data_IF_021339354028
#
_entry.id   IF_021339354028
#
_cell.length_a   1.000
_cell.length_b   1.000
_cell.length_c   1.000
_cell.angle_alpha   90.00
_cell.angle_beta   90.00
_cell.angle_gamma   90.00
#
_symmetry.space_group_name_H-M   'P 1'
#
loop_
_entity.id
_entity.type
_entity.pdbx_description
1 polymer ?
#
# COMPACT_ATOMS: atom_id res chain seq x y z
N UNK A 1 11.17 4.02 -24.47
CA UNK A 1 10.67 4.36 -23.25
C UNK A 1 9.94 5.75 -23.18
N UNK A 2 8.27 5.29 -22.86
CA UNK A 2 7.71 6.73 -22.35
C UNK A 2 7.70 8.29 -22.50
N UNK A 3 6.70 8.96 -22.26
CA UNK A 3 7.66 10.67 -21.70
C UNK A 3 7.18 10.72 -20.23
N UNK A 4 8.11 11.08 -19.78
CA UNK A 4 8.17 11.13 -18.41
C UNK A 4 6.94 11.68 -17.89
N UNK A 5 6.56 11.21 -16.99
CA UNK A 5 5.29 12.04 -16.11
C UNK A 5 5.67 12.34 -15.02
N UNK A 6 5.38 13.65 -14.43
CA UNK A 6 5.61 13.75 -12.66
C UNK A 6 3.90 14.27 -12.28
N UNK A 7 3.83 13.69 -11.32
CA UNK A 7 2.20 14.12 -10.76
C UNK A 7 3.06 14.92 -9.22
N UNK A 8 2.18 15.58 -8.58
CA UNK A 8 2.34 16.20 -7.21
C UNK A 8 0.93 16.32 -6.51
N UNK A 9 1.14 15.40 -6.01
CA UNK A 9 -0.31 15.58 -4.70
C UNK A 9 -0.14 16.67 -3.52
N UNK A 10 -1.05 17.30 -3.94
CA UNK A 10 -1.33 18.48 -2.37
C UNK A 10 -1.73 18.49 -1.44
N UNK A 11 -2.77 16.97 -1.48
CA UNK A 11 -3.63 16.19 -0.39
C UNK A 11 -2.77 15.62 0.69
N UNK A 12 -1.73 15.00 0.42
CA UNK A 12 -0.87 14.64 1.21
C UNK A 12 -0.27 15.58 2.30
N UNK A 13 -0.56 15.05 3.86
CA UNK A 13 0.05 15.83 4.77
C UNK A 13 1.97 15.54 4.66
N UNK A 14 2.63 16.76 4.43
CA UNK A 14 3.94 16.26 5.02
C UNK A 14 4.45 16.12 6.05
N UNK A 15 5.36 14.41 6.26
CA UNK A 15 5.50 14.66 7.58
C UNK A 15 7.07 14.45 7.99
N UNK A 16 7.13 15.14 9.08
CA UNK A 16 8.73 15.10 9.60
C UNK A 16 9.19 13.71 9.69
N UNK A 17 10.57 13.42 9.33
CA UNK A 17 11.45 12.50 9.83
C UNK A 17 11.00 11.67 11.10
N UNK A 18 11.09 12.79 11.90
CA UNK A 18 11.04 12.35 13.70
C UNK A 18 9.96 11.43 13.87
N UNK A 19 8.89 12.46 13.02
CA UNK A 19 7.44 11.97 13.52
C UNK A 19 7.11 10.04 12.72
N UNK A 20 8.10 10.42 11.80
CA UNK A 20 8.26 8.65 11.30
C UNK A 20 8.84 7.56 11.88
N UNK A 21 10.35 8.06 12.51
CA UNK A 21 10.84 7.25 13.44
C UNK A 21 10.06 6.86 14.61
N UNK A 22 9.13 7.86 15.16
CA UNK A 22 8.37 7.84 16.52
C UNK A 22 7.46 6.50 15.87
N UNK A 23 6.97 6.53 15.34
CA UNK A 23 5.49 5.75 14.72
C UNK A 23 6.03 4.34 13.96
N UNK A 24 7.36 4.40 13.94
CA UNK A 24 7.82 3.20 13.51
C UNK A 24 8.57 2.32 14.84
N UNK A 25 8.77 3.15 15.90
CA UNK A 25 9.44 2.62 17.39
C UNK A 25 7.85 2.54 17.99
N UNK A 26 6.51 3.49 17.60
CA UNK A 26 5.43 2.71 18.65
C UNK A 26 5.38 1.39 18.98
N UNK A 27 5.13 1.03 20.22
CA UNK A 27 4.40 -0.44 20.37
C UNK A 27 3.05 -0.64 19.71
N UNK A 28 2.54 -1.86 19.01
CA UNK A 28 1.68 -1.98 18.18
C UNK A 28 0.34 -2.17 19.81
N UNK A 29 0.16 -1.04 20.47
CA UNK A 29 -0.93 -1.36 21.52
C UNK A 29 -2.14 -0.59 21.21
N UNK A 30 -3.29 -1.60 21.46
CA UNK A 30 -4.69 -1.31 21.50
C UNK A 30 -4.86 0.34 22.14
N UNK A 31 -4.39 1.13 22.83
CA UNK A 31 -4.45 2.05 23.58
C UNK A 31 -5.17 3.44 22.44
N UNK A 32 -4.82 3.69 21.50
CA UNK A 32 -5.11 4.72 20.51
C UNK A 32 -6.07 4.02 19.78
N UNK A 33 -7.60 4.67 19.01
CA UNK A 33 -8.60 3.96 18.49
C UNK A 33 -9.07 5.45 17.34
N UNK A 34 -8.29 4.80 15.54
CA UNK A 34 -8.10 4.12 15.35
C UNK A 34 -6.62 3.96 15.38
N UNK A 35 -6.02 2.88 15.76
CA UNK A 35 -4.19 2.60 16.24
C UNK A 35 -3.64 3.81 15.14
N UNK A 36 -3.53 3.20 13.83
CA UNK A 36 -2.92 4.47 12.78
C UNK A 36 -4.01 4.45 11.91
N UNK A 37 -3.76 4.97 10.41
CA UNK A 37 -4.17 5.08 9.18
C UNK A 37 -4.90 4.20 8.33
N UNK A 38 -4.40 3.35 8.64
CA UNK A 38 -4.66 2.17 7.82
C UNK A 38 -5.00 0.82 8.46
N UNK A 39 -5.69 1.11 9.54
CA UNK A 39 -6.15 -0.05 10.72
C UNK A 39 -8.00 0.44 9.80
N UNK A 40 -8.07 -1.01 9.75
CA UNK A 40 -9.61 -1.37 9.41
C UNK A 40 -10.51 -0.39 10.39
N UNK A 41 -10.63 -0.09 11.38
CA UNK A 41 -11.12 0.74 12.25
C UNK A 41 -11.54 2.12 11.55
N UNK A 42 -10.90 2.46 10.50
CA UNK A 42 -10.68 4.05 9.93
C UNK A 42 -12.10 3.83 8.89
N UNK A 43 -12.52 2.75 8.53
CA UNK A 43 -14.17 2.15 7.86
C UNK A 43 -14.90 3.52 8.82
N UNK A 44 -15.41 4.06 8.25
CA UNK A 44 -17.00 4.58 9.21
C UNK A 44 -15.86 6.15 10.20
N UNK A 45 -14.74 5.71 10.58
CA UNK A 45 -14.40 6.85 11.07
C UNK A 45 -14.84 8.07 11.22
N UNK A 46 -15.29 8.78 12.52
CA UNK A 46 -15.88 10.46 12.06
C UNK A 46 -14.31 11.22 12.47
N UNK A 47 -13.46 10.79 12.26
CA UNK A 47 -11.96 11.53 13.33
C UNK A 47 -11.91 12.06 14.26
N UNK A 48 -10.90 12.52 14.69
CA UNK A 48 -10.82 13.50 15.93
C UNK A 48 -10.10 14.48 15.85
N UNK A 49 -10.13 15.72 16.86
CA UNK A 49 -9.10 16.86 16.48
C UNK A 49 -8.14 17.08 17.15
N UNK A 50 -7.06 18.30 16.83
CA UNK A 50 -5.85 17.87 17.89
C UNK A 50 -6.01 18.40 19.32
N UNK A 51 -6.70 18.31 19.93
CA UNK A 51 -7.10 18.47 21.62
C UNK A 51 -7.49 17.34 22.15
N UNK A 52 -7.78 16.00 21.30
CA UNK A 52 -8.05 14.79 21.69
C UNK A 52 -6.50 14.05 22.32
N UNK A 53 -7.07 13.15 23.09
CA UNK A 53 -6.17 12.61 24.20
C UNK A 53 -4.74 12.09 23.16
N UNK A 54 -4.86 11.42 22.25
CA UNK A 54 -4.14 11.16 20.89
C UNK A 54 -3.87 11.77 19.71
N UNK A 55 -3.89 12.93 19.90
CA UNK A 55 -3.90 13.96 18.44
C UNK A 55 -4.98 13.84 17.17
N UNK A 56 -5.17 14.69 16.58
CA UNK A 56 -5.67 15.13 15.87
C UNK A 56 -5.67 13.64 14.56
N UNK A 57 -6.57 12.69 14.28
CA UNK A 57 -6.80 11.97 13.35
C UNK A 57 -8.03 12.02 12.34
N UNK A 58 -7.58 12.07 10.83
CA UNK A 58 -8.74 12.72 9.96
C UNK A 58 -9.84 11.74 9.76
N UNK A 59 -11.02 12.59 10.03
CA UNK A 59 -12.15 11.49 9.04
C UNK A 59 -11.98 10.59 8.10
N UNK A 60 -12.71 9.65 8.38
CA UNK A 60 -13.13 7.92 7.36
C UNK A 60 -14.67 7.67 6.43
N UNK A 61 -15.08 8.62 6.70
CA UNK A 61 -16.51 7.99 7.09
C UNK A 61 -17.18 7.40 5.45
N UNK A 62 -16.87 8.14 4.47
CA UNK A 62 -16.56 7.64 3.21
C UNK A 62 -15.70 6.47 2.99
N UNK A 63 -14.69 6.21 3.52
CA UNK A 63 -13.73 5.47 3.37
C UNK A 63 -14.35 4.21 3.30
N UNK A 64 -14.01 2.86 2.13
CA UNK A 64 -14.74 1.90 1.94
C UNK A 64 -13.53 0.92 2.01
N UNK A 65 -13.73 -0.44 2.77
CA UNK A 65 -12.39 -1.61 3.00
C UNK A 65 -13.41 -3.05 2.54
N UNK A 66 -12.43 -3.50 1.32
CA UNK A 66 -13.18 -4.72 0.43
C UNK A 66 -11.99 -5.83 1.43
N UNK A 67 -13.01 -6.35 1.73
CA UNK A 67 -12.13 -7.87 2.75
C UNK A 67 -11.75 -8.74 1.35
N UNK A 68 -10.18 -8.94 1.72
CA UNK A 68 -9.61 -10.31 0.91
C UNK A 68 -9.12 -11.08 1.72
N UNK A 69 -8.31 -11.98 1.02
CA UNK A 69 -7.66 -13.01 1.79
C UNK A 69 -6.26 -13.17 1.07
N UNK A 70 -5.24 -13.23 1.75
CA UNK A 70 -3.53 -13.13 1.30
C UNK A 70 -2.95 -13.86 2.34
N UNK A 71 -1.99 -15.07 1.72
CA UNK A 71 -1.37 -15.77 2.57
C UNK A 71 -2.29 -16.78 3.39
N UNK A 72 -3.45 -17.06 3.42
CA UNK A 72 -4.40 -17.24 4.08
C UNK A 72 -5.01 -16.56 5.49
N UNK A 73 -4.34 -15.14 5.47
CA UNK A 73 -5.04 -14.16 6.68
C UNK A 73 -5.45 -13.35 5.88
N UNK A 74 -6.72 -12.59 6.70
CA UNK A 74 -7.12 -11.51 6.51
C UNK A 74 -6.68 -10.11 6.58
N UNK A 75 -7.19 -9.68 5.15
CA UNK A 75 -6.69 -8.26 4.34
C UNK A 75 -7.73 -7.02 4.42
N UNK A 76 -7.68 -6.07 3.88
CA UNK A 76 -8.57 -5.32 3.30
C UNK A 76 -7.90 -4.56 2.09
N UNK A 77 -8.45 -4.40 1.14
CA UNK A 77 -8.42 -3.57 0.15
C UNK A 77 -9.46 -1.80 0.34
N UNK A 78 -8.63 -1.20 0.06
CA UNK A 78 -9.19 0.60 -0.09
C UNK A 78 -8.54 1.03 -1.49
N UNK A 79 -9.23 2.06 -2.08
CA UNK A 79 -8.87 3.61 -2.54
C UNK A 79 -7.92 4.23 -2.10
N UNK A 80 -6.52 4.78 -2.31
CA UNK A 80 -5.96 5.37 -1.15
C UNK A 80 -6.52 6.88 -1.36
N UNK A 81 -7.11 7.38 0.02
CA UNK A 81 -7.19 8.75 -0.30
C UNK A 81 -6.25 9.78 -0.71
N UNK A 82 -5.28 9.35 -0.97
CA UNK A 82 -4.11 10.33 -1.79
C UNK A 82 -3.48 9.61 -3.44
N UNK A 83 -4.96 9.14 -4.02
CA UNK A 83 -4.42 8.71 -4.95
C UNK A 83 -3.44 9.67 -5.82
N UNK A 84 -2.70 8.56 -6.85
CA UNK A 84 -1.38 9.15 -8.24
C UNK A 84 -2.15 9.10 -9.34
N UNK A 85 -3.22 8.08 -9.46
CA UNK A 85 -3.80 8.00 -10.37
C UNK A 85 -5.76 7.17 -10.15
N UNK A 86 -6.41 6.78 -11.14
CA UNK A 86 -7.48 6.69 -10.48
C UNK A 86 -7.68 5.28 -9.69
N UNK A 87 -7.38 3.83 -10.15
CA UNK A 87 -7.05 2.30 -9.23
C UNK A 87 -6.63 2.76 -8.60
N UNK A 88 -5.69 3.49 -7.84
CA UNK A 88 -4.37 4.13 -6.64
C UNK A 88 -4.77 3.13 -5.52
N UNK A 89 -4.63 1.65 -5.24
CA UNK A 89 -5.42 1.07 -3.86
C UNK A 89 -3.91 0.69 -3.26
N UNK A 90 -4.79 0.63 -2.05
CA UNK A 90 -3.48 -0.08 -1.04
C UNK A 90 -4.31 -0.96 0.05
N UNK A 91 -3.33 -2.29 0.10
CA UNK A 91 -4.14 -3.61 0.57
C UNK A 91 -3.47 -3.67 2.10
N UNK A 92 -4.08 -3.34 2.96
CA UNK A 92 -3.14 -3.68 4.40
C UNK A 92 -3.89 -4.54 5.22
N UNK A 93 -3.16 -5.45 6.09
CA UNK A 93 -3.12 -6.26 7.04
C UNK A 93 -4.27 -5.57 7.93
N UNK A 94 -5.02 -6.99 8.34
CA UNK A 94 -6.02 -6.67 9.18
C UNK A 94 -5.74 -6.63 10.60
N UNK A 95 -4.56 -7.16 10.79
CA UNK A 95 -3.57 -7.03 12.11
C UNK A 95 -2.91 -5.79 12.25
N UNK A 96 -2.65 -5.10 12.86
CA UNK A 96 -1.73 -3.76 13.12
C UNK A 96 0.01 -4.53 13.61
N UNK A 97 0.35 -4.70 12.48
CA UNK A 97 1.57 -5.03 12.98
C UNK A 97 2.77 -4.40 11.91
N UNK A 98 3.78 -4.68 12.08
CA UNK A 98 4.62 -3.73 11.37
C UNK A 98 5.27 -4.27 10.54
N UNK A 99 5.68 -3.60 9.19
CA UNK A 99 5.87 -4.07 7.28
C UNK A 99 6.79 -4.91 7.83
N UNK A 100 6.97 -5.31 6.56
CA UNK A 100 8.30 -6.50 6.79
C UNK A 100 8.64 -7.05 5.27
N UNK A 101 10.04 -7.16 5.27
CA UNK A 101 10.01 -8.07 3.17
C UNK A 101 10.75 -9.10 3.61
N UNK A 102 10.10 -10.44 3.53
CA UNK A 102 10.44 -12.11 3.39
C UNK A 102 9.30 -12.82 2.64
N UNK A 103 10.15 -13.96 2.75
CA UNK A 103 9.62 -15.25 1.90
C UNK A 103 7.71 -14.93 2.09
N UNK A 104 7.21 -14.50 3.13
CA UNK A 104 5.35 -14.51 3.37
C UNK A 104 5.17 -13.49 2.52
N UNK A 105 5.82 -12.38 2.86
CA UNK A 105 5.01 -11.00 2.12
C UNK A 105 5.22 -11.32 0.50
N UNK A 106 6.70 -11.77 0.07
CA UNK A 106 6.45 -12.64 -1.51
C UNK A 106 5.41 -13.08 -1.91
N UNK A 107 4.87 -13.91 -1.20
CA UNK A 107 3.66 -14.98 -1.64
C UNK A 107 2.70 -13.85 -1.61
N UNK A 108 2.44 -13.55 -0.53
CA UNK A 108 1.07 -12.43 -0.30
C UNK A 108 0.78 -11.19 -1.74
N UNK A 109 2.33 -11.22 -1.93
CA UNK A 109 1.94 -10.10 -3.23
C UNK A 109 1.43 -11.46 -4.90
N UNK A 110 2.03 -12.26 -4.56
CA UNK A 110 1.49 -12.91 -5.31
C UNK A 110 0.26 -13.65 -5.40
N UNK A 111 -0.66 -13.94 -4.23
CA UNK A 111 -1.54 -13.88 -4.21
C UNK A 111 -2.50 -13.04 -4.18
N UNK A 112 -1.80 -11.68 -4.10
CA UNK A 112 -3.09 -10.56 -4.72
C UNK A 112 -3.02 -10.50 -6.22
N UNK A 113 -2.16 -10.47 -7.27
CA UNK A 113 -2.37 -10.84 -8.54
C UNK A 113 -2.66 -11.95 -9.24
N UNK A 114 -3.06 -12.72 -8.45
CA UNK A 114 -4.03 -13.77 -8.63
C UNK A 114 -5.39 -13.64 -8.14
N UNK A 115 -5.67 -13.05 -7.27
CA UNK A 115 -6.56 -11.93 -7.19
C UNK A 115 -7.42 -11.27 -8.10
N UNK A 116 -6.41 -10.03 -8.32
CA UNK A 116 -6.69 -8.92 -9.49
C UNK A 116 -5.58 -9.15 -10.55
N UNK A 117 -5.77 -9.73 -11.59
CA UNK A 117 -4.51 -10.01 -12.51
C UNK A 117 -4.16 -8.91 -13.52
N UNK A 118 -5.59 -8.26 -13.17
CA UNK A 118 -4.98 -6.49 -13.62
C UNK A 118 -4.50 -5.53 -13.23
N UNK A 119 -4.19 -5.49 -11.88
CA UNK A 119 -3.67 -4.76 -11.06
C UNK A 119 -2.09 -5.23 -10.44
N UNK A 120 -1.14 -4.35 -10.34
CA UNK A 120 0.00 -4.37 -9.86
C UNK A 120 -0.04 -4.39 -8.39
N UNK A 121 1.25 -4.69 -7.81
CA UNK A 121 1.35 -4.49 -6.69
C UNK A 121 2.32 -4.47 -6.18
N UNK A 122 3.01 -3.46 -5.04
CA UNK A 122 4.55 -3.96 -4.63
C UNK A 122 4.28 -2.77 -3.20
N UNK A 123 5.49 -3.64 -2.63
CA UNK A 123 5.80 -2.99 -0.97
C UNK A 123 6.85 -1.94 -0.98
N UNK A 124 7.06 -1.21 0.26
CA UNK A 124 8.16 -0.04 0.16
C UNK A 124 9.39 -1.42 0.67
N UNK A 125 10.68 -1.00 0.33
CA UNK A 125 11.85 -1.87 0.71
C UNK A 125 12.34 -1.50 1.87
N UNK A 126 12.16 -3.25 3.06
CA UNK A 126 12.64 -2.99 4.29
C UNK A 126 14.58 -1.84 4.60
N UNK A 127 14.33 -1.20 4.11
CA UNK A 127 15.64 -0.08 3.72
C UNK A 127 15.45 1.22 4.96
N UNK A 128 16.67 1.49 5.79
CA UNK A 128 16.23 2.57 6.54
C UNK A 128 15.97 3.95 5.71
N UNK A 129 14.70 4.81 5.62
CA UNK A 129 14.64 5.82 5.05
C UNK A 129 13.51 6.01 3.80
N UNK A 130 13.67 4.48 3.63
CA UNK A 130 12.58 3.83 2.46
C UNK A 130 10.94 3.91 2.74
N UNK A 131 10.46 4.32 2.12
CA UNK A 131 8.79 4.24 2.52
C UNK A 131 8.40 4.78 3.56
N UNK A 132 8.92 6.46 3.51
CA UNK A 132 8.82 7.39 4.29
C UNK A 132 7.01 7.78 4.97
N UNK A 133 5.91 6.91 4.97
CA UNK A 133 4.67 7.52 5.46
C UNK A 133 4.19 6.62 6.19
N UNK A 134 4.82 4.76 6.35
CA UNK A 134 3.86 4.31 7.46
C UNK A 134 4.60 3.18 7.40
N UNK A 135 5.96 2.88 7.97
CA UNK A 135 6.41 1.55 8.56
C UNK A 135 5.26 1.14 9.60
N UNK A 136 4.46 1.35 10.07
CA UNK A 136 4.03 1.12 11.30
C UNK A 136 2.34 0.07 11.00
N UNK A 137 2.48 0.28 9.83
CA UNK A 137 1.42 -1.17 9.45
C UNK A 137 2.07 -1.77 8.11
N UNK A 138 1.68 -3.43 8.56
CA UNK A 138 1.40 -4.44 7.27
C UNK A 138 1.05 -3.87 6.13
N UNK A 139 1.49 -3.18 4.34
CA UNK A 139 0.50 -2.90 4.10
C UNK A 139 1.38 -2.93 2.00
N UNK A 140 0.54 -3.01 1.13
CA UNK A 140 1.41 -3.16 -0.08
C UNK A 140 0.10 -1.77 -0.57
N UNK A 141 1.12 -1.54 -2.10
CA UNK A 141 0.45 -0.24 -2.55
C UNK A 141 0.37 -0.80 -4.05
N UNK A 142 -0.84 -0.52 -5.06
CA UNK A 142 -0.97 -1.18 -6.46
C UNK A 142 -2.01 -0.08 -7.06
N UNK A 143 -2.27 -1.13 -7.73
CA UNK A 143 -3.55 -0.75 -8.48
C UNK A 143 -3.62 -1.03 -9.84
N UNK A 144 -4.56 -0.07 -11.10
CA UNK A 144 -4.50 -0.12 -12.31
C UNK A 144 -4.33 0.80 -13.08
N UNK A 145 -2.75 1.25 -13.57
CA UNK A 145 -2.04 1.90 -13.96
C UNK A 145 -1.51 1.74 -14.93
N UNK A 146 -1.38 2.27 -16.47
CA UNK A 146 -0.53 1.74 -17.54
C UNK A 146 0.84 3.05 -17.44
N UNK A 147 2.19 2.90 -16.56
CA UNK A 147 3.29 3.81 -16.58
C UNK A 147 3.83 4.09 -18.05
N UNK A 148 4.55 5.06 -17.42
CA UNK A 148 5.30 5.26 -19.25
C UNK A 148 6.40 3.78 -19.71
N UNK A 149 6.77 3.46 -18.27
CA UNK A 149 7.98 2.13 -18.92
C UNK A 149 7.42 0.72 -19.34
N UNK A 150 5.42 1.22 -19.20
CA UNK A 150 4.96 0.07 -19.28
C UNK A 150 4.50 -0.14 -20.69
N UNK A 151 5.09 1.52 -21.55
CA UNK A 151 4.51 1.59 -22.85
C UNK A 151 6.11 1.44 -23.49
N UNK A 152 7.29 0.95 -23.20
CA UNK A 152 8.74 0.62 -23.49
C UNK A 152 8.44 -0.47 -24.27
N UNK A 153 8.92 -1.09 -25.79
CA UNK A 153 8.93 -1.89 -26.37
C UNK A 153 10.16 -2.65 -25.61
N UNK A 154 9.80 -4.08 -25.93
CA UNK A 154 11.20 -4.84 -25.82
C UNK A 154 12.10 -4.74 -26.49
N UNK A 155 13.63 -4.59 -25.47
CA UNK A 155 14.81 -4.75 -26.41
C UNK A 155 15.15 -6.06 -26.90
N UNK A 156 14.91 -6.86 -26.20
CA UNK A 156 14.52 -8.44 -26.51
C UNK A 156 14.08 -9.71 -26.08
N UNK A 157 13.82 -10.46 -27.40
CA UNK A 157 12.65 -11.63 -27.03
C UNK A 157 13.39 -12.92 -26.68
N UNK A 158 13.07 -13.93 -25.66
CA UNK A 158 13.45 -14.88 -25.65
C UNK A 158 12.31 -15.86 -25.58
N UNK A 159 12.27 -17.37 -25.93
CA UNK A 159 11.87 -18.41 -25.73
C UNK A 159 11.95 -19.28 -24.43
N UNK A 160 11.15 -19.90 -23.83
CA UNK A 160 10.90 -20.92 -22.59
C UNK A 160 10.61 -22.33 -22.94
N UNK A 161 11.18 -22.92 -23.54
CA UNK A 161 11.34 -24.59 -23.74
C UNK A 161 9.78 -24.92 -22.27
N UNK A 162 8.86 -25.27 -23.39
CA UNK A 162 7.75 -25.98 -22.66
C UNK A 162 6.86 -24.81 -21.82
N UNK A 163 6.99 -23.98 -22.03
CA UNK A 163 6.02 -22.72 -21.97
C UNK A 163 5.69 -21.84 -22.87
N UNK A 164 4.94 -22.41 -24.03
CA UNK A 164 5.07 -21.83 -25.35
C UNK A 164 4.05 -20.94 -25.15
N UNK A 165 2.72 -20.49 -24.17
CA UNK A 165 2.41 -19.53 -23.73
C UNK A 165 2.56 -18.21 -23.27
N UNK A 166 3.86 -18.41 -23.07
CA UNK A 166 4.59 -17.19 -22.21
C UNK A 166 5.62 -16.65 -23.20
N UNK A 167 5.38 -15.10 -23.53
CA UNK A 167 6.51 -14.94 -24.40
C UNK A 167 6.50 -13.01 -23.66
N UNK A 168 7.74 -13.17 -23.73
CA UNK A 168 8.17 -11.62 -23.44
C UNK A 168 8.50 -10.79 -24.57
N UNK A 169 7.35 -9.72 -24.69
CA UNK A 169 7.47 -8.87 -25.40
C UNK A 169 7.36 -7.17 -25.07
#
# INVERSE_FOLDING_TARGET
WGELEITINLSKPEKDPKAIAAAGAAPATGEVYPACQLCMENEGYPGRGAGAAHGAHPARQNLRILPITLGGEHWGLQYSPYAYFDEHCIAMSAEHRLMHVDRENMGRLLDFVDLFGHYFIGSNADLPIVGGSILSHDHFQGGRHVFPMMKAPAAAAFEMPGFDDIACE
#
